data_IF_168744844099
#
_entry.id   IF_168744844099
#
_cell.length_a   1.000
_cell.length_b   1.000
_cell.length_c   1.000
_cell.angle_alpha   90.00
_cell.angle_beta   90.00
_cell.angle_gamma   90.00
#
_symmetry.space_group_name_H-M   'P 1'
#
loop_
_entity.id
_entity.type
_entity.pdbx_description
1 polymer ?
#
# COMPACT_ATOMS: atom_id res chain seq x y z
N UNK A 1 10.16 -16.14 -3.25
CA UNK A 1 9.21 -16.08 -2.41
C UNK A 1 8.93 -15.01 -1.35
N UNK A 2 8.10 -14.03 -1.30
CA UNK A 2 8.40 -12.80 -0.14
C UNK A 2 8.19 -13.13 1.15
N UNK A 3 9.18 -12.50 1.79
CA UNK A 3 9.52 -12.70 3.23
C UNK A 3 8.63 -11.68 3.90
N UNK A 4 7.37 -11.88 4.49
CA UNK A 4 6.81 -10.74 4.96
C UNK A 4 7.21 -10.59 6.56
N UNK A 5 8.07 -11.41 6.94
CA UNK A 5 8.89 -11.02 8.08
C UNK A 5 10.67 -10.31 8.05
N UNK A 6 10.95 -9.93 6.94
CA UNK A 6 12.10 -9.70 6.80
C UNK A 6 12.05 -8.08 7.34
N UNK A 7 12.88 -7.88 8.03
CA UNK A 7 13.07 -6.39 8.46
C UNK A 7 14.07 -5.90 8.27
N UNK A 8 14.62 -4.30 7.97
CA UNK A 8 16.11 -4.17 7.94
C UNK A 8 16.53 -3.86 8.76
N UNK A 9 18.08 -4.31 9.11
CA UNK A 9 18.82 -4.39 10.25
C UNK A 9 19.21 -3.41 11.20
N UNK A 10 19.40 -2.30 9.97
CA UNK A 10 19.78 -0.98 10.38
C UNK A 10 17.67 -0.06 11.21
N UNK A 11 16.78 -0.86 11.17
CA UNK A 11 15.73 -0.52 11.66
C UNK A 11 15.15 1.00 11.16
N UNK A 12 14.37 1.66 12.06
CA UNK A 12 14.33 2.86 11.56
C UNK A 12 15.11 3.81 11.09
N UNK A 13 16.09 3.93 11.95
CA UNK A 13 17.35 4.89 11.28
C UNK A 13 17.37 4.69 9.85
N UNK A 14 17.82 3.86 9.42
CA UNK A 14 18.00 2.92 7.93
C UNK A 14 17.03 3.38 7.45
N UNK A 15 15.97 3.00 7.76
CA UNK A 15 14.48 3.30 7.01
C UNK A 15 14.36 4.81 5.98
N UNK A 16 14.60 5.80 7.50
CA UNK A 16 14.86 7.38 7.36
C UNK A 16 15.61 7.66 6.54
N UNK A 17 17.04 7.25 6.36
CA UNK A 17 18.21 7.73 5.59
C UNK A 17 18.07 7.01 4.09
N UNK A 18 17.19 5.80 3.88
CA UNK A 18 16.89 5.88 2.57
C UNK A 18 15.95 6.59 2.23
N UNK A 19 15.02 6.89 2.46
CA UNK A 19 14.39 7.81 2.50
C UNK A 19 14.51 9.18 1.56
N UNK A 20 15.45 9.93 2.47
CA UNK A 20 16.07 11.03 2.66
C UNK A 20 17.19 11.39 0.94
N UNK A 21 17.51 9.44 0.97
CA UNK A 21 18.42 9.70 0.15
C UNK A 21 17.72 9.15 -1.58
N UNK A 22 16.54 8.91 -1.19
CA UNK A 22 15.42 8.98 -2.35
C UNK A 22 14.30 9.91 -2.40
N UNK A 23 14.26 10.82 -1.87
CA UNK A 23 13.84 12.32 -1.94
C UNK A 23 15.03 12.99 -2.62
N UNK A 24 16.00 13.05 -2.19
CA UNK A 24 17.31 14.36 -2.71
C UNK A 24 17.32 13.46 -4.18
N UNK A 25 17.09 12.07 -4.47
CA UNK A 25 17.37 11.69 -5.84
C UNK A 25 16.85 12.35 -6.97
N UNK A 26 15.53 13.12 -6.49
CA UNK A 26 14.70 13.77 -7.20
C UNK A 26 13.74 12.86 -8.15
N UNK A 27 13.06 11.60 -8.02
CA UNK A 27 12.04 10.97 -7.76
C UNK A 27 10.76 11.49 -7.69
N UNK A 28 9.72 11.35 -8.58
CA UNK A 28 8.87 11.73 -8.52
C UNK A 28 8.02 11.16 -6.91
N UNK A 29 7.89 10.00 -6.89
CA UNK A 29 6.77 9.64 -5.82
C UNK A 29 7.46 8.11 -5.28
N UNK A 30 7.31 8.21 -3.95
CA UNK A 30 7.88 6.56 -3.30
C UNK A 30 6.35 5.60 -3.18
N UNK A 31 6.94 4.65 -3.91
CA UNK A 31 5.47 3.49 -3.59
C UNK A 31 6.12 2.34 -2.25
N UNK A 32 5.52 2.59 -1.34
CA UNK A 32 5.93 1.38 0.20
C UNK A 32 4.91 0.50 -0.23
N UNK A 33 5.18 -0.61 0.08
CA UNK A 33 4.51 -2.41 -0.27
C UNK A 33 5.28 -2.82 1.20
N UNK A 34 3.65 -2.91 1.94
CA UNK A 34 4.00 -3.91 3.33
C UNK A 34 3.35 -5.14 3.33
N UNK A 35 3.33 -5.97 4.25
CA UNK A 35 2.01 -6.60 4.14
C UNK A 35 0.82 -6.35 4.49
N UNK A 36 0.71 -5.22 6.05
CA UNK A 36 0.07 -4.64 6.64
C UNK A 36 0.45 -3.06 6.51
N UNK A 37 0.01 -2.21 6.03
CA UNK A 37 0.55 -1.04 5.79
C UNK A 37 0.50 -0.10 6.81
N UNK A 38 -0.94 -0.46 7.99
CA UNK A 38 -0.79 0.42 9.04
C UNK A 38 -0.19 0.02 10.38
N UNK A 39 0.27 -1.32 10.31
CA UNK A 39 1.20 -1.90 11.55
C UNK A 39 2.55 -0.97 11.77
N UNK A 40 2.86 -0.83 12.67
CA UNK A 40 4.48 -0.44 13.16
C UNK A 40 5.61 -0.90 11.99
N UNK A 41 6.00 -0.25 11.78
CA UNK A 41 7.33 -0.81 10.44
C UNK A 41 8.22 -1.46 11.05
N UNK A 42 8.77 -1.07 12.44
CA UNK A 42 9.62 -1.51 13.43
C UNK A 42 9.43 -2.29 14.71
N UNK A 43 9.88 -2.96 15.23
CA UNK A 43 9.69 -3.45 16.80
C UNK A 43 9.53 -2.58 17.75
N UNK A 44 10.87 -1.10 17.58
CA UNK A 44 11.34 -0.54 18.79
C UNK A 44 9.99 0.33 18.27
N UNK A 45 9.10 0.69 17.52
CA UNK A 45 8.62 1.69 17.69
C UNK A 45 6.76 1.60 16.64
N UNK A 46 6.33 2.96 16.91
CA UNK A 46 4.86 2.65 16.74
C UNK A 46 4.98 3.27 15.29
N UNK A 47 5.52 3.70 14.59
CA UNK A 47 5.37 4.42 13.61
C UNK A 47 5.24 3.44 12.26
N UNK A 48 4.54 3.43 10.84
CA UNK A 48 4.48 2.60 10.17
C UNK A 48 5.27 3.28 9.24
N UNK A 49 5.43 2.40 8.50
CA UNK A 49 6.47 2.84 7.30
C UNK A 49 5.87 3.76 6.43
N UNK A 50 4.83 4.35 6.23
CA UNK A 50 4.36 5.51 5.71
C UNK A 50 4.22 6.87 6.09
N UNK A 51 4.38 6.56 7.87
CA UNK A 51 4.57 7.63 8.63
C UNK A 51 6.01 7.87 8.99
N UNK A 52 6.87 6.95 8.82
CA UNK A 52 8.39 7.18 8.61
C UNK A 52 9.05 8.11 7.53
N UNK A 53 8.10 7.49 6.20
CA UNK A 53 8.60 7.84 4.84
C UNK A 53 7.96 9.69 5.31
N UNK A 54 7.02 9.67 5.14
CA UNK A 54 6.57 11.08 5.52
C UNK A 54 7.42 11.89 6.38
N UNK A 55 7.71 11.43 7.54
CA UNK A 55 8.76 12.63 8.74
C UNK A 55 10.02 12.42 7.60
N UNK A 56 10.86 11.78 6.98
CA UNK A 56 11.76 11.82 6.25
C UNK A 56 11.83 12.29 5.13
N UNK A 57 10.83 12.75 4.58
CA UNK A 57 10.35 13.33 3.20
C UNK A 57 8.99 13.83 2.92
N UNK A 58 9.15 15.12 3.42
CA UNK A 58 7.83 15.45 4.10
C UNK A 58 7.31 16.12 2.60
N UNK A 59 7.73 16.51 1.43
CA UNK A 59 7.28 16.84 0.19
C UNK A 59 7.61 15.93 -0.97
N UNK A 60 7.72 14.75 -0.49
CA UNK A 60 7.49 13.65 -1.60
C UNK A 60 5.70 12.95 -1.39
N UNK A 61 5.66 12.67 -2.98
CA UNK A 61 4.40 12.00 -2.67
C UNK A 61 4.42 10.60 -2.68
N UNK A 62 3.73 10.17 -1.68
CA UNK A 62 3.92 8.45 -0.87
C UNK A 62 2.27 7.82 -1.31
N UNK A 63 2.96 6.66 -2.45
CA UNK A 63 1.80 5.50 -2.64
C UNK A 63 1.77 4.23 -1.29
N UNK A 64 0.59 4.34 -0.99
CA UNK A 64 0.94 3.16 0.24
C UNK A 64 -0.09 1.32 -0.02
N UNK A 65 0.52 0.86 -0.18
CA UNK A 65 0.08 -1.12 -0.50
C UNK A 65 0.44 -1.86 0.61
N UNK A 66 -0.49 -2.38 0.71
CA UNK A 66 -0.81 -3.70 2.15
C UNK A 66 -1.88 -3.75 2.64
N UNK A 67 -2.75 -4.39 2.57
CA UNK A 67 -3.85 -4.78 3.05
C UNK A 67 -4.66 -3.47 3.76
N UNK A 68 -5.39 -2.70 2.50
CA UNK A 68 -5.52 -1.44 2.23
C UNK A 68 -6.86 -1.87 1.40
N UNK A 69 -7.12 -3.10 1.58
CA UNK A 69 -8.95 -3.45 0.50
C UNK A 69 -10.14 -2.46 1.19
N UNK A 70 -10.27 -2.16 2.25
CA UNK A 70 -11.45 -1.42 2.81
C UNK A 70 -11.40 0.08 2.81
N UNK A 71 -12.58 0.72 2.68
CA UNK A 71 -12.02 2.24 2.90
C UNK A 71 -11.44 2.94 3.96
N UNK A 72 -12.27 2.01 5.22
CA UNK A 72 -11.04 2.52 6.67
C UNK A 72 -9.70 2.89 6.90
N UNK A 73 -9.47 1.04 5.75
CA UNK A 73 -8.02 1.37 6.22
C UNK A 73 -7.14 2.22 5.11
N UNK A 74 -8.03 2.35 4.04
CA UNK A 74 -7.05 3.49 3.22
C UNK A 74 -7.35 4.68 3.26
N UNK A 75 -8.43 4.95 4.62
CA UNK A 75 -8.56 6.40 4.91
C UNK A 75 -7.73 6.56 6.44
N UNK A 76 -7.54 5.43 6.47
CA UNK A 76 -6.43 5.69 7.80
C UNK A 76 -4.81 5.59 7.10
N UNK A 77 -4.36 5.28 6.24
CA UNK A 77 -3.58 5.52 5.28
C UNK A 77 -2.73 6.95 4.72
N UNK A 78 -4.40 6.94 4.26
CA UNK A 78 -3.90 8.79 3.93
C UNK A 78 -3.59 9.70 5.36
N UNK A 79 -4.66 9.43 6.15
CA UNK A 79 -4.41 10.02 7.81
C UNK A 79 -2.87 10.45 8.32
N UNK A 80 -2.02 8.97 8.17
CA UNK A 80 -0.96 8.35 7.77
C UNK A 80 0.29 9.08 7.22
N UNK A 81 -0.01 9.89 6.11
CA UNK A 81 0.51 10.94 5.48
C UNK A 81 1.07 10.20 3.89
N UNK A 82 0.37 9.14 3.76
CA UNK A 82 0.33 8.36 2.31
C UNK A 82 -0.66 9.87 1.12
N UNK A 83 -0.78 9.93 -0.12
CA UNK A 83 -1.06 10.88 -0.83
C UNK A 83 -2.28 10.15 -1.56
N UNK A 84 -1.57 8.45 -1.53
CA UNK A 84 -2.65 7.38 -2.68
C UNK A 84 -1.90 5.94 -2.07
N UNK A 85 -3.27 5.35 -1.81
CA UNK A 85 -3.53 4.21 -2.12
C UNK A 85 -2.93 3.15 -3.18
N UNK A 86 -2.65 2.16 -3.57
CA UNK A 86 -2.45 1.42 -4.22
C UNK A 86 -3.15 0.13 -3.90
N UNK A 87 -3.88 -1.06 -4.39
CA UNK A 87 -4.47 -2.09 -4.47
C UNK A 87 -4.28 -2.88 -5.25
N UNK A 88 -4.35 -4.42 -4.96
CA UNK A 88 -3.87 -5.18 -5.05
C UNK A 88 -5.35 -6.41 -5.85
N UNK A 89 -5.51 -6.99 -4.84
CA UNK A 89 -6.10 -8.16 -5.02
C UNK A 89 -7.76 -7.36 -4.91
N UNK A 90 -7.86 -6.45 -4.35
CA UNK A 90 -9.26 -6.18 -3.89
C UNK A 90 -9.70 -5.08 -5.06
N UNK A 91 -8.68 -4.70 -6.07
CA UNK A 91 -9.14 -3.73 -7.18
C UNK A 91 -9.30 -5.16 -8.01
N UNK A 92 -8.92 -5.89 -7.88
CA UNK A 92 -8.99 -7.10 -9.44
C UNK A 92 -10.18 -7.89 -8.83
N UNK A 93 -11.15 -7.89 -7.86
CA UNK A 93 -12.08 -7.94 -7.35
C UNK A 93 -13.44 -6.99 -7.05
N UNK A 94 -13.02 -6.08 -7.67
CA UNK A 94 -13.85 -4.93 -7.41
C UNK A 94 -13.16 -3.74 -8.54
N UNK A 95 -13.28 -3.96 -9.42
CA UNK A 95 -12.58 -3.06 -10.67
C UNK A 95 -12.95 -1.37 -10.71
N UNK A 96 -14.66 -1.16 -10.09
CA UNK A 96 -15.07 -0.20 -10.56
C UNK A 96 -15.20 0.16 -8.29
N UNK A 97 -13.97 -0.13 -8.10
CA UNK A 97 -13.84 0.00 -6.28
C UNK A 97 -13.65 1.48 -5.80
N UNK A 98 -13.28 2.67 -6.12
CA UNK A 98 -13.46 3.61 -5.82
C UNK A 98 -14.81 4.45 -6.22
N UNK A 99 -16.09 3.52 -7.26
CA UNK A 99 -17.26 3.92 -7.05
C UNK A 99 -17.58 3.28 -5.88
N UNK A 100 -17.68 1.99 -5.68
CA UNK A 100 -18.50 1.07 -4.56
C UNK A 100 -17.98 1.81 -3.22
N UNK A 101 -16.93 2.14 -2.69
CA UNK A 101 -16.34 3.25 -1.67
C UNK A 101 -17.21 4.55 -1.71
N UNK A 102 -16.98 5.20 -2.71
CA UNK A 102 -17.90 6.33 -2.84
C UNK A 102 -19.47 6.29 -2.37
N UNK A 103 -20.21 5.54 -3.21
CA UNK A 103 -21.65 5.00 -3.09
C UNK A 103 -21.98 3.88 -1.86
N UNK A 104 -20.84 3.72 -0.63
CA UNK A 104 -21.30 2.55 0.24
C UNK A 104 -21.95 1.41 -0.03
N UNK A 105 -21.15 0.76 -1.24
CA UNK A 105 -21.43 -0.67 -1.94
C UNK A 105 -20.65 -1.42 -1.06
N UNK A 106 -21.34 -2.86 -1.02
CA UNK A 106 -20.73 -4.01 -0.60
C UNK A 106 -19.35 -4.17 -1.76
N UNK A 107 -18.04 -4.59 -1.44
CA UNK A 107 -16.83 -5.05 -1.57
C UNK A 107 -17.00 -6.75 -1.78
N UNK A 108 -16.93 -6.98 -3.03
CA UNK A 108 -16.70 -8.28 -3.43
C UNK A 108 -14.81 -9.21 -2.37
N UNK A 109 -15.31 -9.81 -2.04
CA UNK A 109 -13.74 -11.27 -1.51
C UNK A 109 -13.09 -11.20 -2.91
N UNK A 110 -11.74 -11.66 -2.65
CA UNK A 110 -10.74 -11.51 -4.08
C UNK A 110 -10.82 -13.69 -3.83
N UNK A 111 -11.15 -13.65 -5.14
CA UNK A 111 -10.63 -15.20 -5.43
C UNK A 111 -9.77 -15.65 -6.23
N UNK A 112 -9.06 -16.27 -6.03
CA UNK A 112 -7.54 -16.91 -5.98
C UNK A 112 -7.51 -17.03 -7.77
N UNK A 113 -9.11 -17.65 -7.70
CA UNK A 113 -9.32 -18.13 -9.33
C UNK A 113 -9.43 -17.17 -10.44
N UNK A 114 -9.54 -15.41 -10.39
CA UNK A 114 -9.57 -14.73 -11.34
C UNK A 114 -7.99 -14.75 -11.65
N UNK A 115 -7.00 -15.44 -10.89
CA UNK A 115 -5.61 -15.32 -11.75
C UNK A 115 -5.29 -16.92 -12.13
N UNK A 116 -6.23 -17.91 -12.17
CA UNK A 116 -6.15 -19.10 -12.62
C UNK A 116 -6.40 -19.38 -14.13
N UNK A 117 -5.75 -19.97 -15.08
CA UNK A 117 -4.93 -20.63 -14.83
C UNK A 117 -3.32 -19.79 -14.89
N UNK A 118 -3.80 -18.68 -15.88
CA UNK A 118 -2.89 -17.28 -15.86
C UNK A 118 -3.53 -16.08 -15.05
N UNK A 119 -2.89 -15.03 -15.03
CA UNK A 119 -3.22 -14.44 -14.81
C UNK A 119 -3.53 -13.18 -16.05
N UNK A 120 -4.16 -13.62 -16.69
CA UNK A 120 -4.85 -12.50 -17.66
C UNK A 120 -6.07 -12.05 -17.84
N UNK A 121 -6.40 -11.30 -18.42
CA UNK A 121 -7.58 -10.99 -18.68
C UNK A 121 -9.04 -11.90 -19.35
N UNK A 122 -10.12 -11.96 -18.26
CA UNK A 122 -11.05 -13.23 -18.45
C UNK A 122 -12.22 -12.59 -19.00
N UNK A 123 -12.75 -13.46 -19.91
CA UNK A 123 -14.06 -12.98 -20.93
C UNK A 123 -15.20 -12.48 -19.82
N UNK A 124 -15.59 -12.91 -18.54
CA UNK A 124 -16.07 -11.91 -17.97
C UNK A 124 -16.22 -10.42 -17.35
N UNK A 125 -14.68 -10.25 -17.88
CA UNK A 125 -14.23 -8.54 -17.44
C UNK A 125 -14.57 -8.22 -18.69
N UNK A 126 -14.49 -8.63 -19.64
CA UNK A 126 -14.99 -7.77 -20.89
C UNK A 126 -16.34 -6.97 -21.51
N UNK A 127 -17.25 -7.97 -20.72
CA UNK A 127 -18.86 -7.89 -21.02
C UNK A 127 -19.05 -6.83 -20.35
#
# INVERSE_FOLDING_TARGET
>A
MNDFHHKWQEGEAGAQQVFRLLAESGIDYLHLTEYDALQPAFADNALSLVQLAREAAPSLTIVANGSLSDCHCASQALEQGADFVALGKSALANPDWPMRVRDAAPLQEFDKNLLAPSADVKNCELA
#
